data_IF_796945859823
#
_entry.id   IF_796945859823
#
_cell.length_a   1.000
_cell.length_b   1.000
_cell.length_c   1.000
_cell.angle_alpha   90.00
_cell.angle_beta   90.00
_cell.angle_gamma   90.00
#
_symmetry.space_group_name_H-M   'P 1'
#
loop_
_entity.id
_entity.type
_entity.pdbx_description
1 polymer ?
#
# COMPACT_ATOMS: atom_id res chain seq x y z
N UNK A 1 -6.30 -4.09 -2.30
CA UNK A 1 -5.83 -5.08 -1.04
C UNK A 1 -4.80 -3.95 -0.61
N UNK A 2 -5.35 -3.82 0.58
CA UNK A 2 -3.76 -2.64 1.17
C UNK A 2 -2.64 -3.31 1.36
N UNK A 3 -1.87 -2.56 -0.11
CA UNK A 3 -0.39 -2.60 0.24
C UNK A 3 0.33 -1.63 0.92
N UNK A 4 -0.15 -0.47 0.56
CA UNK A 4 0.06 0.91 1.07
C UNK A 4 1.57 1.25 0.19
N UNK A 5 2.63 0.34 0.15
CA UNK A 5 3.65 0.74 -0.77
C UNK A 5 4.57 -0.85 0.08
N UNK A 6 5.58 -1.04 -1.34
CA UNK A 6 6.75 -1.62 -1.40
C UNK A 6 8.22 -1.20 -0.44
N UNK A 7 7.89 -0.21 -0.35
CA UNK A 7 8.84 0.19 1.38
C UNK A 7 8.60 -0.09 2.66
N UNK A 8 9.56 -1.72 3.27
CA UNK A 8 9.54 -1.10 4.64
C UNK A 8 9.71 0.42 5.23
N UNK A 9 10.83 1.13 5.24
CA UNK A 9 10.61 2.17 5.34
C UNK A 9 9.31 3.12 5.32
N UNK A 10 8.45 2.95 4.35
CA UNK A 10 7.60 3.77 4.56
C UNK A 10 6.00 3.40 4.96
N UNK A 11 6.08 1.69 5.02
CA UNK A 11 5.23 1.25 5.81
C UNK A 11 5.48 1.62 7.35
N UNK A 12 6.61 2.07 7.38
CA UNK A 12 6.95 2.08 9.23
C UNK A 12 6.29 3.28 9.52
N UNK A 13 6.59 4.47 8.74
CA UNK A 13 6.09 5.93 8.48
C UNK A 13 4.58 5.76 8.68
N UNK A 14 4.04 4.99 7.71
CA UNK A 14 2.68 4.77 7.67
C UNK A 14 2.04 4.20 8.76
N UNK A 15 2.58 3.67 10.21
CA UNK A 15 2.11 2.77 11.14
C UNK A 15 1.70 1.55 11.16
N UNK A 16 2.15 1.05 9.76
CA UNK A 16 1.58 -0.23 9.35
C UNK A 16 2.40 -1.26 9.94
N UNK A 17 1.84 -2.62 10.24
CA UNK A 17 2.32 -3.29 11.18
C UNK A 17 2.78 -5.10 9.99
N UNK A 18 1.90 -5.02 8.66
CA UNK A 18 2.47 -6.05 7.74
C UNK A 18 4.08 -5.31 6.67
N UNK A 19 4.90 -6.32 6.60
CA UNK A 19 6.08 -6.42 5.68
C UNK A 19 5.28 -6.54 4.05
N UNK A 20 6.69 -5.73 3.44
CA UNK A 20 6.45 -6.01 1.49
C UNK A 20 6.17 -7.27 1.64
N UNK A 21 7.35 -8.18 2.26
CA UNK A 21 6.98 -9.81 1.93
C UNK A 21 5.72 -10.43 2.06
N UNK A 22 5.07 -9.85 2.86
CA UNK A 22 3.64 -10.44 3.35
C UNK A 22 2.36 -10.03 2.04
N UNK A 23 2.83 -8.81 1.92
CA UNK A 23 1.78 -8.12 0.87
C UNK A 23 2.22 -9.17 -0.49
N UNK A 24 3.33 -9.21 -0.97
CA UNK A 24 3.56 -10.22 -2.15
C UNK A 24 2.73 -11.25 -1.81
N UNK A 25 2.95 -11.72 -1.02
CA UNK A 25 2.96 -13.38 -0.81
C UNK A 25 1.34 -13.40 -0.50
N UNK A 26 0.81 -12.49 -0.24
CA UNK A 26 -1.17 -12.31 -0.65
C UNK A 26 -1.46 -12.05 -1.76
N UNK A 27 -0.78 -11.35 -2.66
CA UNK A 27 -0.66 -11.30 -4.06
C UNK A 27 -0.79 -12.32 -4.71
N UNK A 28 0.64 -13.09 -4.61
CA UNK A 28 0.54 -14.53 -4.89
C UNK A 28 -0.20 -15.96 -4.75
N UNK A 29 -0.58 -15.58 -3.44
CA UNK A 29 -1.79 -16.32 -3.00
C UNK A 29 -3.01 -16.30 -3.61
N UNK A 30 -3.74 -15.00 -3.85
CA UNK A 30 -5.07 -14.66 -4.39
C UNK A 30 -5.48 -15.07 -5.92
N UNK A 31 -3.38 -14.78 -6.47
CA UNK A 31 -3.65 -15.49 -7.91
C UNK A 31 -3.59 -16.37 -8.03
N UNK A 32 -2.85 -18.02 -7.39
CA UNK A 32 -2.70 -19.11 -7.46
C UNK A 32 -4.02 -19.54 -7.20
N UNK A 33 -5.10 -18.48 -5.80
CA UNK A 33 -6.31 -19.42 -5.58
C UNK A 33 -7.43 -19.06 -6.73
N UNK A 34 -6.61 -18.35 -7.87
CA UNK A 34 -7.57 -18.38 -9.29
C UNK A 34 -8.97 -16.97 -9.20
N UNK A 35 -8.14 -16.09 -8.35
CA UNK A 35 -8.68 -14.65 -8.51
C UNK A 35 -8.38 -13.79 -9.64
N UNK A 36 -9.34 -13.89 -10.31
CA UNK A 36 -9.70 -13.29 -11.54
C UNK A 36 -9.23 -11.49 -11.47
N UNK A 37 -9.73 -11.23 -10.71
CA UNK A 37 -9.11 -9.41 -10.27
C UNK A 37 -8.98 -9.12 -9.12
N UNK A 38 -7.41 -8.54 -9.16
CA UNK A 38 -6.88 -8.09 -8.29
C UNK A 38 -6.54 -6.50 -7.89
N UNK A 39 -7.56 -6.35 -6.96
CA UNK A 39 -6.78 -4.82 -7.21
C UNK A 39 -6.11 -4.48 -5.31
N UNK A 40 -4.95 -3.48 -5.79
CA UNK A 40 -3.93 -2.96 -4.64
C UNK A 40 -4.43 -1.37 -4.20
N UNK A 41 -4.26 -0.83 -3.50
CA UNK A 41 -4.33 0.07 -2.61
C UNK A 41 -2.75 0.98 -2.67
N UNK A 42 -2.14 1.76 -2.89
CA UNK A 42 -1.28 2.31 -2.53
C UNK A 42 -1.30 3.94 -1.94
N UNK A 43 -0.14 4.27 -1.42
CA UNK A 43 -0.62 5.33 0.12
C UNK A 43 0.65 6.37 -0.63
N UNK A 44 0.63 7.96 -1.02
CA UNK A 44 1.46 8.57 -1.61
C UNK A 44 1.07 9.97 -0.45
N UNK A 45 2.48 11.18 -1.05
CA UNK A 45 2.27 12.18 0.12
C UNK A 45 2.69 11.78 1.64
N UNK A 46 3.29 10.58 1.92
CA UNK A 46 4.20 10.22 2.89
C UNK A 46 5.50 12.09 3.42
N UNK A 47 5.58 11.52 4.89
CA UNK A 47 6.00 12.97 5.48
C UNK A 47 7.45 12.68 5.43
N UNK A 48 8.52 13.66 4.48
CA UNK A 48 9.73 13.64 4.53
C UNK A 48 10.19 12.53 2.66
N UNK A 49 9.31 12.40 1.88
CA UNK A 49 9.66 11.94 0.94
C UNK A 49 9.75 12.54 -0.48
N UNK A 50 10.66 12.38 -1.60
CA UNK A 50 10.52 13.00 -1.82
C UNK A 50 9.75 12.26 -4.19
N UNK A 51 9.37 13.33 -5.00
CA UNK A 51 9.24 12.24 -6.12
C UNK A 51 9.32 11.08 -6.47
N UNK A 52 10.50 10.25 -6.73
CA UNK A 52 11.32 9.82 -6.77
C UNK A 52 11.60 8.70 -6.08
N UNK A 53 10.92 9.15 -4.49
CA UNK A 53 10.32 8.05 -3.77
C UNK A 53 9.63 7.51 -4.09
N UNK A 54 8.19 8.06 -4.33
CA UNK A 54 7.06 7.78 -4.87
C UNK A 54 6.93 6.66 -5.83
N UNK A 55 7.60 7.31 -7.03
CA UNK A 55 8.17 6.50 -8.40
C UNK A 55 8.14 5.29 -8.43
N UNK A 56 8.82 4.49 -7.28
CA UNK A 56 9.44 3.00 -7.21
C UNK A 56 7.92 2.21 -6.62
N UNK A 57 7.16 3.11 -5.88
CA UNK A 57 5.86 2.14 -5.48
C UNK A 57 5.13 1.63 -6.40
N UNK A 58 4.54 2.78 -7.56
CA UNK A 58 3.91 2.09 -8.62
C UNK A 58 4.68 1.87 -10.02
N UNK A 59 5.93 1.49 -9.74
CA UNK A 59 6.92 0.47 -10.53
C UNK A 59 7.26 -0.58 -10.36
N UNK A 60 6.90 -0.73 -8.55
CA UNK A 60 7.02 -2.14 -8.49
C UNK A 60 5.94 -2.52 -8.30
N UNK A 61 5.00 -2.02 -8.07
CA UNK A 61 3.45 -2.79 -8.25
C UNK A 61 2.77 -3.18 -10.21
N UNK A 62 3.49 -2.29 -10.52
CA UNK A 62 3.47 -2.72 -12.24
C UNK A 62 3.57 -3.83 -12.46
N UNK A 63 5.16 -4.07 -11.74
CA UNK A 63 5.88 -5.88 -12.14
C UNK A 63 4.88 -6.83 -11.35
N UNK A 64 3.92 -6.65 -10.52
CA UNK A 64 3.00 -7.89 -9.96
C UNK A 64 2.15 -8.08 -10.39
N UNK A 65 1.67 -9.33 -10.30
CA UNK A 65 0.15 -9.40 -11.54
C UNK A 65 -1.30 -9.72 -10.71
N UNK A 66 -1.34 -7.92 -10.74
CA UNK A 66 -2.68 -7.09 -10.15
C UNK A 66 -2.91 -6.71 -11.33
N UNK A 67 -4.11 -6.88 -11.34
CA UNK A 67 -5.19 -5.67 -12.23
C UNK A 67 -5.43 -4.29 -12.33
N UNK A 68 -5.43 -3.43 -11.14
CA UNK A 68 -6.00 -2.37 -10.99
C UNK A 68 -4.46 -1.81 -9.08
N UNK A 69 -4.58 -0.78 -9.69
CA UNK A 69 -3.75 0.37 -8.66
C UNK A 69 -4.97 1.49 -8.26
N UNK A 70 -5.19 1.69 -6.96
CA UNK A 70 -5.64 2.48 -6.26
C UNK A 70 -4.42 3.72 -5.75
N UNK A 71 -4.41 4.66 -5.99
CA UNK A 71 -3.62 5.33 -5.29
C UNK A 71 -4.32 6.53 -4.77
N UNK A 72 -3.87 6.66 -3.25
CA UNK A 72 -4.54 7.69 -2.10
C UNK A 72 -2.95 8.30 -1.20
N UNK A 73 -3.50 10.08 -1.49
CA UNK A 73 -2.90 10.70 -0.68
C UNK A 73 -2.90 10.52 0.86
N UNK A 74 -1.58 10.05 1.46
CA UNK A 74 -1.34 10.33 2.99
C UNK A 74 -2.44 11.27 3.31
N UNK A 75 -3.56 11.47 4.14
CA UNK A 75 -4.21 12.06 4.82
C UNK A 75 -4.02 12.14 6.71
N UNK A 76 -3.48 13.45 7.06
CA UNK A 76 -3.11 13.51 8.31
C UNK A 76 -4.71 13.52 9.15
N UNK A 77 -5.07 13.08 9.55
CA UNK A 77 -6.54 13.52 10.47
C UNK A 77 -5.87 13.33 12.11
N UNK A 78 -6.51 14.59 12.73
CA UNK A 78 -6.46 14.46 13.87
C UNK A 78 -7.08 13.35 15.24
N UNK A 79 -6.67 12.35 16.05
CA UNK A 79 -6.40 11.90 16.41
C UNK A 79 -7.60 11.56 17.82
N UNK A 80 -9.05 12.41 17.59
CA UNK A 80 -10.02 13.30 18.32
C UNK A 80 -11.06 12.97 17.31
N UNK A 81 -11.83 12.08 17.04
CA UNK A 81 -13.26 11.98 16.76
C UNK A 81 -13.84 10.40 17.53
N UNK A 82 -13.55 10.40 18.40
CA UNK A 82 -14.17 8.83 19.45
C UNK A 82 -15.35 10.02 19.80
N UNK A 83 -16.43 9.75 18.86
CA UNK A 83 -17.80 9.52 19.87
C UNK A 83 -17.63 8.71 20.75
N UNK A 84 -17.84 8.79 21.92
CA UNK A 84 -18.34 8.05 23.18
C UNK A 84 -19.55 7.65 22.75
N UNK A 85 -20.05 6.50 22.83
CA UNK A 85 -21.41 6.23 22.83
C UNK A 85 -21.45 4.95 24.15
#
# INVERSE_FOLDING_TARGET
MGVQSFSERKLRVLGRRHRVEQSERAIENLRRAGYRYINIDLMYLTTGKTLDEWRRDPEAASEKPVDEITCYPTLVVPSHLRTSS
#
